data_IF_787275233005
#
_entry.id   IF_787275233005
#
_cell.length_a   1.000
_cell.length_b   1.000
_cell.length_c   1.000
_cell.angle_alpha   90.00
_cell.angle_beta   90.00
_cell.angle_gamma   90.00
#
_symmetry.space_group_name_H-M   'P 1'
#
loop_
_entity.id
_entity.type
_entity.pdbx_description
1 polymer ?
#
# COMPACT_ATOMS: atom_id res chain seq x y z
N UNK A 1 -19.20 7.27 -10.54
CA UNK A 1 -19.86 6.19 -9.73
C UNK A 1 -18.84 5.57 -10.72
N UNK A 2 -18.06 4.98 -9.55
CA UNK A 2 -16.82 3.94 -10.35
C UNK A 2 -16.81 2.54 -10.50
N UNK A 3 -17.53 1.94 -9.23
CA UNK A 3 -18.17 0.71 -8.97
C UNK A 3 -18.92 0.65 -8.67
N UNK A 4 -19.90 -0.54 -9.10
CA UNK A 4 -21.63 -0.97 -8.83
C UNK A 4 -21.51 -2.02 -8.46
N UNK A 5 -22.39 -2.82 -6.89
CA UNK A 5 -22.69 -3.54 -6.39
C UNK A 5 -23.25 -4.65 -7.36
N UNK A 6 -22.43 -5.83 -7.93
CA UNK A 6 -23.46 -6.93 -8.09
C UNK A 6 -25.25 -6.82 -8.02
N UNK A 7 -26.09 -7.10 -8.89
CA UNK A 7 -27.09 -7.34 -8.88
C UNK A 7 -28.08 -6.01 -8.40
N UNK A 8 -27.46 -4.90 -8.44
CA UNK A 8 -28.54 -3.86 -7.90
C UNK A 8 -29.36 -3.55 -9.50
N UNK A 9 -29.31 -3.65 -10.19
CA UNK A 9 -30.45 -3.92 -10.79
C UNK A 9 -31.78 -5.11 -10.86
N UNK A 10 -31.36 -6.07 -10.01
CA UNK A 10 -32.01 -6.93 -10.04
C UNK A 10 -33.26 -6.73 -9.37
N UNK A 11 -33.86 -5.83 -8.82
CA UNK A 11 -34.86 -4.85 -7.89
C UNK A 11 -35.53 -4.31 -9.01
N UNK A 12 -35.29 -4.33 -10.17
CA UNK A 12 -36.10 -3.21 -11.28
C UNK A 12 -36.10 -3.83 -12.40
N UNK A 13 -36.65 -4.24 -12.56
CA UNK A 13 -36.80 -5.37 -14.00
C UNK A 13 -37.50 -5.14 -15.29
N UNK A 14 -37.90 -3.94 -14.65
CA UNK A 14 -38.77 -2.89 -15.91
C UNK A 14 -37.72 -1.82 -16.77
N UNK A 15 -36.32 -1.85 -15.71
CA UNK A 15 -35.99 -0.72 -16.52
C UNK A 15 -35.80 0.03 -17.61
N UNK A 16 -35.85 0.60 -18.25
CA UNK A 16 -36.37 0.97 -19.71
C UNK A 16 -35.30 2.02 -19.91
N UNK A 17 -34.69 2.91 -19.21
CA UNK A 17 -33.74 4.10 -19.44
C UNK A 17 -32.87 3.83 -18.55
N UNK A 18 -31.22 3.92 -19.02
CA UNK A 18 -29.87 3.60 -18.00
C UNK A 18 -29.29 4.62 -18.22
N UNK A 19 -28.44 6.42 -17.52
CA UNK A 19 -27.10 6.55 -18.39
C UNK A 19 -26.57 6.16 -17.28
N UNK A 20 -25.61 5.61 -17.44
CA UNK A 20 -24.14 5.57 -17.00
C UNK A 20 -23.03 6.36 -17.67
N UNK A 21 -23.13 7.18 -18.53
CA UNK A 21 -22.53 8.55 -19.27
C UNK A 21 -21.32 9.08 -18.14
N UNK A 22 -19.92 9.48 -18.76
CA UNK A 22 -19.35 10.24 -17.53
C UNK A 22 -19.22 9.28 -16.36
N UNK A 23 -19.52 8.53 -16.66
CA UNK A 23 -18.79 8.02 -15.04
C UNK A 23 -17.79 7.04 -15.04
N UNK A 24 -16.86 7.71 -14.34
CA UNK A 24 -15.15 6.92 -14.59
C UNK A 24 -15.13 5.43 -13.84
N UNK A 25 -15.88 4.57 -14.32
CA UNK A 25 -15.51 2.96 -14.37
C UNK A 25 -14.46 2.30 -13.74
N UNK A 26 -13.95 1.94 -12.95
CA UNK A 26 -13.22 1.02 -13.10
C UNK A 26 -13.51 -0.58 -13.56
N UNK A 27 -12.70 -0.58 -14.73
CA UNK A 27 -13.36 -2.26 -15.64
C UNK A 27 -12.43 -3.13 -15.23
N UNK A 28 -12.51 -3.99 -14.16
CA UNK A 28 -12.21 -5.12 -13.74
C UNK A 28 -13.32 -6.09 -13.65
N UNK A 29 -12.60 -7.55 -13.02
CA UNK A 29 -13.58 -8.54 -12.66
C UNK A 29 -14.70 -8.36 -12.28
N UNK A 30 -14.88 -7.48 -10.89
CA UNK A 30 -15.38 -6.67 -10.21
C UNK A 30 -16.93 -5.91 -11.33
N UNK A 31 -16.72 -5.63 -12.44
CA UNK A 31 -17.53 -5.20 -12.97
C UNK A 31 -18.09 -5.98 -14.29
N UNK A 32 -17.74 -7.29 -14.83
CA UNK A 32 -18.16 -8.19 -15.19
C UNK A 32 -19.45 -8.65 -15.56
N UNK A 33 -20.57 -8.48 -14.32
CA UNK A 33 -21.40 -8.73 -14.06
C UNK A 33 -22.35 -7.88 -14.69
N UNK A 34 -21.77 -6.09 -14.80
CA UNK A 34 -22.42 -5.17 -15.11
C UNK A 34 -22.76 -5.11 -17.06
N UNK A 35 -21.30 -5.58 -17.16
CA UNK A 35 -21.03 -6.13 -18.73
C UNK A 35 -22.41 -7.38 -19.25
N UNK A 36 -22.20 -7.84 -18.71
CA UNK A 36 -23.57 -9.43 -18.92
C UNK A 36 -24.29 -8.61 -18.83
N UNK A 37 -24.84 -7.54 -17.73
CA UNK A 37 -26.40 -7.35 -17.78
C UNK A 37 -26.84 -6.16 -18.76
N UNK A 38 -25.47 -5.98 -19.46
CA UNK A 38 -25.94 -4.23 -20.33
C UNK A 38 -26.34 -5.44 -21.89
N UNK A 39 -25.34 -6.43 -21.84
CA UNK A 39 -25.56 -7.02 -22.83
C UNK A 39 -26.81 -7.86 -23.08
N UNK A 40 -27.26 -8.60 -22.16
CA UNK A 40 -28.39 -9.19 -21.80
C UNK A 40 -29.99 -8.42 -21.99
N UNK A 41 -29.46 -7.33 -21.55
CA UNK A 41 -31.05 -6.02 -21.32
C UNK A 41 -31.41 -5.92 -22.70
N UNK A 42 -32.70 -6.30 -23.31
CA UNK A 42 -32.93 -6.00 -24.76
C UNK A 42 -34.05 -4.45 -24.73
N UNK A 43 -34.21 -4.04 -23.56
CA UNK A 43 -35.01 -2.75 -23.66
C UNK A 43 -33.75 -1.77 -23.31
N UNK A 44 -32.93 -1.68 -23.38
CA UNK A 44 -31.63 -0.22 -23.68
C UNK A 44 -31.34 -0.24 -24.71
N UNK A 45 -31.22 1.23 -25.57
CA UNK A 45 -31.59 1.17 -27.19
C UNK A 45 -29.57 1.17 -26.79
N UNK A 46 -28.98 0.80 -28.15
CA UNK A 46 -27.59 0.82 -28.68
C UNK A 46 -26.86 1.74 -27.76
N UNK A 47 -27.31 2.93 -27.89
CA UNK A 47 -25.96 4.12 -27.38
C UNK A 47 -26.16 3.97 -25.93
N UNK A 48 -27.62 3.61 -25.23
CA UNK A 48 -26.94 3.33 -24.18
C UNK A 48 -26.39 2.41 -23.41
N UNK A 49 -26.34 1.28 -24.05
CA UNK A 49 -25.88 0.04 -23.89
C UNK A 49 -24.16 0.07 -23.73
N UNK A 50 -24.00 1.58 -25.23
CA UNK A 50 -22.54 1.56 -25.22
C UNK A 50 -21.93 3.16 -24.59
N UNK A 51 -23.19 3.97 -23.90
CA UNK A 51 -22.65 5.00 -23.06
C UNK A 51 -21.28 4.93 -21.81
N UNK A 52 -21.53 3.51 -21.12
CA UNK A 52 -20.58 3.09 -20.09
C UNK A 52 -19.63 3.15 -20.51
N UNK A 53 -18.29 3.78 -20.50
CA UNK A 53 -17.13 4.09 -20.69
C UNK A 53 -16.39 3.54 -19.53
N UNK A 54 -14.73 3.17 -19.67
CA UNK A 54 -14.20 3.04 -18.82
C UNK A 54 -13.02 3.73 -18.28
N UNK A 55 -12.84 4.19 -17.22
CA UNK A 55 -11.52 5.27 -16.85
C UNK A 55 -10.42 4.55 -16.67
N UNK A 56 -10.60 3.65 -15.33
CA UNK A 56 -9.56 2.60 -15.49
C UNK A 56 -9.80 1.36 -15.41
N UNK A 57 -9.08 0.14 -15.46
CA UNK A 57 -7.42 0.27 -15.16
C UNK A 57 -7.24 0.96 -17.16
N UNK A 58 -6.35 1.84 -16.94
CA UNK A 58 -5.50 2.46 -18.24
C UNK A 58 -5.66 1.75 -19.39
N UNK A 59 -5.32 0.90 -19.36
CA UNK A 59 -5.18 -0.06 -20.76
C UNK A 59 -6.48 -0.28 -21.27
N UNK A 60 -7.93 -0.12 -20.70
CA UNK A 60 -9.15 0.13 -20.85
C UNK A 60 -9.69 1.23 -21.19
N UNK A 61 -8.69 2.14 -20.91
CA UNK A 61 -9.41 3.56 -20.34
C UNK A 61 -10.43 4.15 -22.25
N UNK A 62 -11.29 4.19 -21.66
CA UNK A 62 -12.37 5.20 -22.83
C UNK A 62 -12.95 3.99 -24.01
N UNK A 63 -12.56 2.51 -23.24
CA UNK A 63 -13.21 1.75 -23.95
C UNK A 63 -14.68 1.33 -23.39
N UNK A 64 -15.66 1.13 -24.24
CA UNK A 64 -16.87 0.79 -23.70
C UNK A 64 -17.31 -0.40 -23.24
N UNK A 65 -17.53 -0.41 -21.59
CA UNK A 65 -18.05 -1.85 -20.78
C UNK A 65 -18.80 -3.11 -21.93
N UNK A 66 -19.32 -2.54 -22.92
CA UNK A 66 -19.89 -3.54 -23.24
C UNK A 66 -19.44 -4.21 -24.53
N UNK A 67 -18.47 -3.50 -25.04
CA UNK A 67 -17.60 -3.95 -25.93
C UNK A 67 -16.37 -5.48 -25.71
N UNK A 68 -16.01 -5.01 -24.48
CA UNK A 68 -14.92 -5.51 -23.60
C UNK A 68 -15.47 -7.50 -23.74
N UNK A 69 -14.18 -7.89 -23.53
CA UNK A 69 -14.49 -9.45 -23.47
C UNK A 69 -14.50 -9.38 -22.28
N UNK A 70 -14.92 -11.27 -21.36
CA UNK A 70 -14.81 -11.51 -20.02
C UNK A 70 -13.29 -11.46 -19.57
N UNK A 71 -12.22 -12.40 -20.45
CA UNK A 71 -11.04 -12.12 -19.97
C UNK A 71 -10.16 -11.25 -19.82
N UNK A 72 -10.97 -9.96 -20.61
CA UNK A 72 -10.41 -8.54 -20.28
C UNK A 72 -10.56 -7.54 -19.00
N UNK A 73 -11.92 -8.13 -18.14
CA UNK A 73 -12.01 -7.80 -17.11
C UNK A 73 -11.32 -8.70 -15.92
N UNK A 74 -10.32 -8.75 -15.76
CA UNK A 74 -9.80 -9.65 -14.56
C UNK A 74 -9.43 -8.77 -13.56
N UNK A 75 -9.48 -9.74 -12.46
CA UNK A 75 -9.15 -9.00 -10.62
C UNK A 75 -7.64 -10.04 -10.47
N UNK A 76 -6.86 -9.77 -10.19
CA UNK A 76 -5.34 -10.66 -9.80
C UNK A 76 -5.36 -10.18 -8.58
N UNK A 77 -4.48 -11.44 -7.57
CA UNK A 77 -5.00 -11.02 -6.18
C UNK A 77 -3.37 -10.39 -5.78
N UNK A 78 -2.89 -9.99 -6.89
CA UNK A 78 -1.03 -9.86 -6.23
C UNK A 78 -0.98 -8.65 -7.49
N UNK A 79 -1.52 -7.93 -8.14
CA UNK A 79 -1.59 -6.51 -9.29
C UNK A 79 -1.31 -5.57 -8.80
N UNK A 80 -0.20 -5.15 -7.77
CA UNK A 80 -0.01 -3.72 -7.21
C UNK A 80 1.39 -3.87 -7.96
N UNK A 81 1.87 -4.52 -8.69
CA UNK A 81 3.00 -4.41 -9.54
C UNK A 81 3.13 -5.12 -10.55
N UNK A 82 1.87 -6.36 -11.36
CA UNK A 82 1.66 -5.93 -12.26
C UNK A 82 1.11 -5.44 -13.74
N UNK A 83 -0.01 -4.73 -12.95
CA UNK A 83 -1.10 -3.37 -13.88
C UNK A 83 -0.42 -2.39 -13.81
N UNK A 84 0.70 -2.12 -13.26
CA UNK A 84 1.80 -0.89 -13.70
C UNK A 84 2.55 -1.51 -15.10
N UNK A 85 3.26 -3.07 -14.67
CA UNK A 85 4.12 -3.29 -16.07
C UNK A 85 3.26 -3.77 -17.05
N UNK A 86 2.36 -3.99 -17.23
CA UNK A 86 1.55 -4.33 -18.29
C UNK A 86 1.21 -3.28 -19.26
N UNK A 87 0.27 -2.24 -17.99
CA UNK A 87 0.44 -0.75 -18.78
C UNK A 87 1.70 -0.49 -19.49
N UNK A 88 2.98 -0.57 -19.11
CA UNK A 88 4.33 -0.15 -19.72
C UNK A 88 4.70 -0.82 -20.72
N UNK A 89 4.12 -2.14 -20.60
CA UNK A 89 4.46 -3.12 -21.88
C UNK A 89 3.98 -3.11 -23.14
N UNK A 90 2.46 -2.88 -22.73
CA UNK A 90 1.48 -2.58 -24.30
C UNK A 90 1.23 -1.36 -24.68
N UNK A 91 1.40 -0.15 -23.72
CA UNK A 91 1.67 1.17 -24.80
C UNK A 91 2.96 1.44 -25.24
N UNK A 92 3.91 0.57 -25.09
CA UNK A 92 5.55 0.67 -25.54
C UNK A 92 5.92 -0.56 -26.26
N UNK A 93 4.99 -1.14 -26.83
CA UNK A 93 5.27 -2.54 -27.41
C UNK A 93 4.22 -2.89 -28.89
N UNK A 94 4.03 -1.92 -29.15
CA UNK A 94 3.20 -1.33 -30.33
C UNK A 94 4.31 -1.26 -31.73
N UNK A 95 4.13 -2.55 -32.44
CA UNK A 95 5.30 -2.19 -33.50
C UNK A 95 5.50 -1.31 -34.32
N UNK A 96 5.28 0.35 -33.74
CA UNK A 96 5.43 1.77 -34.34
C UNK A 96 6.56 2.50 -33.47
N UNK A 97 6.72 2.19 -32.08
CA UNK A 97 7.43 2.76 -31.21
C UNK A 97 8.99 2.22 -30.64
N UNK A 98 9.82 2.46 -31.59
CA UNK A 98 11.02 1.34 -31.20
C UNK A 98 11.85 2.03 -29.87
N UNK A 99 11.49 2.98 -28.99
CA UNK A 99 12.59 3.78 -28.65
C UNK A 99 12.60 4.42 -27.12
N UNK A 100 11.81 3.73 -26.23
CA UNK A 100 11.58 4.21 -24.68
C UNK A 100 12.08 3.14 -23.98
N UNK A 101 13.40 3.80 -23.03
CA UNK A 101 13.93 2.55 -22.25
C UNK A 101 13.35 3.24 -20.98
N UNK A 102 13.02 1.80 -19.88
CA UNK A 102 12.75 1.88 -18.67
C UNK A 102 14.17 1.50 -18.31
N UNK A 103 14.19 2.94 -16.93
CA UNK A 103 15.33 2.85 -16.10
C UNK A 103 15.60 1.71 -15.52
N UNK A 104 16.93 1.44 -15.13
CA UNK A 104 17.31 0.11 -14.34
C UNK A 104 17.66 0.61 -12.93
N UNK A 105 17.90 2.28 -12.93
CA UNK A 105 17.66 2.52 -11.30
C UNK A 105 16.60 2.37 -10.71
N UNK A 106 16.32 2.95 -9.55
CA UNK A 106 15.54 2.68 -8.42
C UNK A 106 15.21 3.92 -7.60
N UNK A 107 13.50 3.94 -7.34
CA UNK A 107 13.21 4.97 -6.62
C UNK A 107 12.32 4.85 -5.61
N UNK A 108 12.35 4.24 -4.14
CA UNK A 108 12.16 4.45 -3.40
C UNK A 108 11.49 5.29 -2.13
N UNK A 109 10.42 5.26 -1.68
CA UNK A 109 9.78 6.13 -0.42
C UNK A 109 10.65 5.71 0.45
N UNK A 110 11.13 6.85 1.13
CA UNK A 110 12.11 6.88 2.91
C UNK A 110 11.42 7.21 3.65
N UNK A 111 10.60 8.74 3.28
CA UNK A 111 9.53 9.19 4.38
C UNK A 111 8.06 10.04 3.93
N UNK A 112 7.22 9.45 4.88
CA UNK A 112 6.01 10.14 4.37
C UNK A 112 5.28 11.15 5.77
N UNK A 113 5.48 11.77 5.99
CA UNK A 113 5.11 12.92 7.04
C UNK A 113 4.23 14.25 6.75
N UNK A 114 2.96 14.40 8.21
CA UNK A 114 2.86 15.77 8.15
C UNK A 114 3.07 16.92 8.00
N UNK A 115 3.08 18.09 7.51
CA UNK A 115 3.32 19.36 7.36
C UNK A 115 2.41 20.24 7.03
N UNK A 116 2.42 21.68 7.74
CA UNK A 116 1.38 22.94 7.52
C UNK A 116 0.77 22.68 6.04
N UNK A 117 1.09 22.03 5.02
CA UNK A 117 0.92 22.65 3.90
C UNK A 117 0.02 21.12 3.38
N UNK A 118 0.63 20.03 3.79
CA UNK A 118 -0.07 18.68 3.81
C UNK A 118 0.63 17.50 3.65
N UNK A 119 0.62 15.96 3.29
CA UNK A 119 1.47 15.04 3.65
C UNK A 119 2.99 15.04 2.34
N UNK A 120 4.21 15.88 3.08
CA UNK A 120 5.71 15.17 2.34
C UNK A 120 5.94 14.03 2.30
N UNK A 121 6.27 13.82 1.03
CA UNK A 121 6.48 12.75 0.66
C UNK A 121 8.48 12.98 0.26
N UNK A 122 9.21 11.89 1.06
CA UNK A 122 10.96 11.95 0.83
C UNK A 122 10.98 10.66 0.05
N UNK A 123 11.55 11.00 -1.32
CA UNK A 123 11.83 9.92 -2.09
C UNK A 123 13.43 9.98 -2.18
N UNK A 124 14.43 8.61 -2.12
CA UNK A 124 15.54 8.26 -2.59
C UNK A 124 15.68 7.77 -4.22
N UNK A 125 16.06 8.57 -4.75
CA UNK A 125 16.33 8.38 -6.01
C UNK A 125 17.61 7.35 -6.70
N UNK A 126 17.80 6.91 -6.97
CA UNK A 126 19.24 6.25 -7.38
C UNK A 126 20.45 6.75 -8.08
N UNK A 127 21.63 6.78 -7.70
CA UNK A 127 22.36 7.98 -8.46
C UNK A 127 22.72 7.57 -10.41
N UNK A 128 22.64 5.93 -10.39
CA UNK A 128 22.54 5.73 -11.77
C UNK A 128 21.12 6.50 -12.72
N UNK A 129 20.22 6.93 -11.93
CA UNK A 129 19.38 7.57 -12.69
C UNK A 129 19.66 9.24 -13.10
N UNK A 130 20.20 9.70 -13.06
CA UNK A 130 21.14 11.25 -13.04
C UNK A 130 21.56 11.29 -14.17
N UNK A 131 20.70 12.31 -15.02
CA UNK A 131 20.25 13.73 -14.52
C UNK A 131 18.72 13.34 -15.38
N UNK A 132 17.70 13.95 -14.09
CA UNK A 132 16.09 13.60 -14.27
C UNK A 132 15.55 14.60 -13.84
N UNK A 133 14.60 14.96 -14.87
CA UNK A 133 13.13 15.56 -14.52
C UNK A 133 12.03 15.11 -13.91
N UNK A 134 11.77 15.81 -12.90
CA UNK A 134 10.56 15.02 -12.06
C UNK A 134 8.69 15.28 -12.61
N UNK A 135 8.45 14.32 -13.31
CA UNK A 135 6.68 14.39 -13.38
C UNK A 135 5.56 14.70 -12.81
N UNK A 136 5.23 13.86 -12.45
CA UNK A 136 3.58 13.83 -10.91
C UNK A 136 4.15 12.75 -10.52
N UNK A 137 3.28 12.84 -8.79
CA UNK A 137 3.13 11.59 -8.21
C UNK A 137 1.63 11.74 -8.16
N UNK A 138 1.66 10.25 -8.89
CA UNK A 138 0.06 9.91 -9.04
C UNK A 138 -0.30 9.06 -7.40
N UNK A 139 -1.87 9.43 -7.23
CA UNK A 139 -1.99 8.84 -5.87
C UNK A 139 -3.40 8.02 -5.77
N UNK A 140 -2.93 6.50 -5.60
CA UNK A 140 -4.14 5.83 -5.51
C UNK A 140 -4.48 5.59 -3.88
N UNK A 141 -6.03 5.61 -3.68
CA UNK A 141 -6.73 5.03 -2.21
C UNK A 141 -7.02 3.38 -2.62
N UNK A 142 -6.31 2.93 -1.62
CA UNK A 142 -6.91 1.61 -1.77
C UNK A 142 -7.59 0.93 -0.90
N UNK A 143 -8.70 0.17 -1.59
CA UNK A 143 -9.95 -0.64 -0.74
C UNK A 143 -9.83 -1.70 -1.10
N UNK A 144 -9.53 -2.69 0.20
CA UNK A 144 -9.80 -3.91 0.53
C UNK A 144 -10.75 -4.45 0.21
N UNK A 145 -11.27 -4.99 -0.99
CA UNK A 145 -12.65 -5.91 -1.29
C UNK A 145 -12.27 -7.55 -0.92
N UNK A 146 -13.61 -8.39 -1.42
CA UNK A 146 -13.11 -9.54 -1.47
C UNK A 146 -13.11 -10.26 -2.17
N UNK A 147 -11.95 -9.79 -3.04
CA UNK A 147 -11.34 -10.14 -4.69
C UNK A 147 -10.09 -9.70 -4.68
N UNK A 148 -9.27 -8.60 -3.71
CA UNK A 148 -8.32 -8.21 -3.56
C UNK A 148 -8.37 -6.42 -3.41
N UNK A 149 -6.98 -5.81 -3.16
CA UNK A 149 -7.17 -4.56 -2.91
C UNK A 149 -7.33 -4.24 -4.31
N UNK A 150 -8.11 -2.97 -4.41
CA UNK A 150 -8.49 -2.31 -5.97
C UNK A 150 -7.80 -0.66 -5.15
N UNK A 151 -7.45 -0.47 -6.74
CA UNK A 151 -6.39 1.16 -6.20
C UNK A 151 -7.37 2.27 -7.06
N UNK A 152 -7.81 3.01 -6.52
CA UNK A 152 -8.21 3.84 -7.49
C UNK A 152 -7.59 4.85 -7.35
N UNK A 153 -7.11 5.95 -8.98
CA UNK A 153 -6.45 6.90 -8.59
C UNK A 153 -7.47 8.24 -8.27
N UNK A 154 -6.62 8.82 -7.13
CA UNK A 154 -7.62 9.80 -6.58
C UNK A 154 -7.12 11.40 -6.80
N UNK A 155 -5.73 11.36 -7.21
CA UNK A 155 -5.35 13.07 -7.49
C UNK A 155 -4.25 12.50 -8.66
N UNK A 156 -3.86 13.55 -9.19
CA UNK A 156 -2.21 14.02 -9.78
C UNK A 156 -1.41 15.19 -9.26
N UNK A 157 -0.41 14.97 -8.49
CA UNK A 157 0.15 16.28 -8.33
C UNK A 157 1.34 16.54 -8.59
N UNK A 158 1.37 17.60 -9.95
CA UNK A 158 3.17 17.77 -10.49
C UNK A 158 3.74 18.00 -10.00
N UNK A 159 5.26 17.73 -9.80
CA UNK A 159 5.95 17.33 -9.03
C UNK A 159 7.40 18.27 -9.71
N UNK A 160 7.53 18.58 -10.83
CA UNK A 160 8.23 19.59 -11.68
C UNK A 160 9.41 20.34 -11.06
N UNK A 161 10.50 19.03 -10.27
CA UNK A 161 11.58 18.77 -10.16
C UNK A 161 12.71 19.19 -11.12
N UNK A 162 13.89 19.35 -10.90
CA UNK A 162 15.00 18.84 -12.11
C UNK A 162 16.32 18.43 -11.34
N UNK A 163 16.70 17.39 -11.16
CA UNK A 163 18.04 17.04 -10.11
C UNK A 163 19.33 17.68 -10.23
N UNK A 164 19.04 18.54 -11.69
CA UNK A 164 20.45 19.80 -11.83
C UNK A 164 20.64 21.32 -11.04
N UNK A 165 18.82 21.22 -10.21
CA UNK A 165 18.69 22.09 -9.31
C UNK A 165 18.38 21.91 -8.29
N UNK A 166 18.79 20.93 -7.76
CA UNK A 166 18.38 20.37 -6.76
C UNK A 166 19.46 20.35 -5.43
N UNK A 167 19.52 20.61 -4.21
CA UNK A 167 20.51 20.88 -3.80
C UNK A 167 21.18 19.17 -3.10
N UNK A 168 20.20 18.25 -3.72
CA UNK A 168 20.49 16.98 -3.20
C UNK A 168 19.96 16.03 -3.88
N UNK A 169 20.43 15.55 -5.11
CA UNK A 169 20.00 15.08 -6.34
C UNK A 169 19.66 13.56 -6.24
N UNK A 170 20.02 12.98 -4.95
CA UNK A 170 19.66 11.92 -4.80
C UNK A 170 18.10 11.71 -3.84
N UNK A 171 17.47 13.06 -3.44
CA UNK A 171 16.48 13.10 -2.56
C UNK A 171 15.26 13.96 -3.52
N UNK A 172 14.24 13.62 -3.28
CA UNK A 172 13.07 14.33 -4.18
C UNK A 172 12.14 14.94 -2.93
N UNK A 173 11.97 15.78 -3.24
CA UNK A 173 10.27 16.07 -2.26
C UNK A 173 9.37 16.57 -2.87
N UNK A 174 8.58 16.45 -2.67
CA UNK A 174 6.87 16.13 -3.24
C UNK A 174 5.73 16.79 -2.09
N UNK A 175 5.26 17.00 -2.43
CA UNK A 175 4.12 17.08 -0.86
C UNK A 175 2.44 17.26 -1.57
N UNK A 176 1.55 16.63 -1.10
CA UNK A 176 0.58 15.98 -1.84
C UNK A 176 -0.49 16.91 -0.57
N UNK A 177 -1.41 17.96 -1.29
CA UNK A 177 -2.50 18.29 -0.87
C UNK A 177 -3.18 17.96 0.66
N UNK A 178 -3.36 18.31 1.63
CA UNK A 178 -4.10 17.29 2.76
C UNK A 178 -5.46 17.44 2.80
N UNK A 179 -5.77 18.40 1.43
CA UNK A 179 -7.76 18.55 1.29
C UNK A 179 -7.64 17.42 0.31
N UNK A 180 -6.97 16.82 -0.44
CA UNK A 180 -7.22 15.20 -1.05
C UNK A 180 -7.19 14.09 -0.77
N UNK A 181 -6.86 14.22 0.35
CA UNK A 181 -6.41 13.05 1.21
C UNK A 181 -7.73 12.27 2.74
N UNK A 182 -7.69 11.33 2.59
CA UNK A 182 -8.47 11.20 3.54
C UNK A 182 -7.88 10.44 5.21
N UNK A 183 -8.10 11.14 6.18
CA UNK A 183 -7.85 10.38 7.05
C UNK A 183 -8.28 8.96 7.69
N UNK A 184 -7.76 8.00 7.73
CA UNK A 184 -8.21 6.31 8.04
C UNK A 184 -7.93 5.59 6.46
N UNK A 185 -7.90 6.46 5.89
CA UNK A 185 -7.78 5.83 4.31
C UNK A 185 -6.29 5.23 3.99
N UNK A 186 -6.15 3.98 3.22
CA UNK A 186 -4.67 3.80 2.67
C UNK A 186 -4.64 4.33 1.48
N UNK A 187 -3.47 4.66 1.07
CA UNK A 187 -2.83 5.38 0.15
C UNK A 187 -1.47 4.96 -0.90
N UNK A 188 -1.59 4.26 -2.12
CA UNK A 188 -0.15 4.47 -2.80
C UNK A 188 -0.12 5.60 -3.82
N UNK A 189 1.54 5.90 -3.26
CA UNK A 189 2.27 7.15 -4.27
C UNK A 189 2.98 6.65 -4.69
N UNK A 190 3.02 7.34 -6.13
CA UNK A 190 3.65 6.71 -7.38
C UNK A 190 4.51 8.24 -8.17
N UNK A 191 6.06 7.94 -8.05
CA UNK A 191 6.51 9.10 -8.55
C UNK A 191 7.04 8.62 -9.68
N UNK A 192 7.14 9.77 -10.59
CA UNK A 192 7.31 9.58 -12.33
C UNK A 192 8.45 10.27 -12.51
N UNK A 193 9.62 9.91 -12.41
CA UNK A 193 10.89 10.66 -13.17
C UNK A 193 11.02 10.57 -14.37
N UNK A 194 11.91 11.43 -15.44
CA UNK A 194 11.82 11.54 -16.67
C UNK A 194 13.56 11.70 -16.60
N UNK A 195 14.29 10.65 -16.70
CA UNK A 195 16.22 10.62 -17.52
C UNK A 195 16.19 10.76 -18.85
N UNK A 196 17.49 11.59 -18.71
CA UNK A 196 17.99 12.23 -19.69
C UNK A 196 19.09 11.48 -20.04
N UNK A 197 19.20 10.33 -21.21
CA UNK A 197 20.23 9.78 -21.80
C UNK A 197 21.16 10.93 -22.66
N UNK A 198 22.25 10.08 -23.13
CA UNK A 198 23.20 10.83 -23.98
C UNK A 198 22.26 10.00 -25.63
N UNK A 199 21.12 11.04 -25.54
CA UNK A 199 20.73 10.54 -27.15
C UNK A 199 19.11 11.51 -27.20
N UNK A 200 18.20 11.71 -27.76
CA UNK A 200 17.08 12.61 -28.01
C UNK A 200 15.72 11.38 -27.62
N UNK A 201 16.69 10.04 -26.95
CA UNK A 201 15.56 9.27 -25.78
C UNK A 201 15.30 9.40 -24.62
N UNK A 202 14.15 10.05 -23.97
CA UNK A 202 13.92 10.12 -22.63
C UNK A 202 13.50 9.03 -22.11
N UNK A 203 14.11 8.38 -20.60
CA UNK A 203 13.94 7.24 -19.84
C UNK A 203 12.25 7.26 -18.99
N UNK A 204 11.45 6.58 -18.98
CA UNK A 204 10.98 6.67 -17.53
C UNK A 204 11.58 5.94 -16.36
N UNK A 205 11.09 6.81 -15.63
CA UNK A 205 11.94 5.77 -14.28
C UNK A 205 10.81 5.91 -13.20
N UNK A 206 9.65 5.08 -12.97
CA UNK A 206 8.59 5.02 -11.80
C UNK A 206 9.23 4.55 -10.79
N UNK A 207 8.54 4.55 -9.64
CA UNK A 207 8.62 4.71 -8.50
C UNK A 207 7.68 4.28 -7.34
N UNK A 208 7.12 3.13 -7.19
CA UNK A 208 5.59 3.51 -6.04
C UNK A 208 5.98 3.26 -4.67
N UNK A 209 5.35 3.90 -3.28
CA UNK A 209 5.28 3.38 -1.94
C UNK A 209 4.48 2.10 -2.32
N UNK A 210 4.71 0.99 -0.72
CA UNK A 210 3.84 0.38 -0.16
C UNK A 210 2.31 0.95 0.13
N UNK A 211 1.16 0.51 -0.29
CA UNK A 211 -0.23 1.15 0.39
C UNK A 211 0.43 1.61 2.16
N UNK A 212 0.09 2.63 2.67
CA UNK A 212 -0.10 3.80 3.80
C UNK A 212 -0.83 3.99 4.47
N UNK A 213 -1.79 3.57 5.40
CA UNK A 213 -2.66 4.19 5.93
C UNK A 213 -2.46 5.30 6.61
N UNK A 214 -3.21 6.46 6.02
CA UNK A 214 -2.65 7.96 6.09
C UNK A 214 -3.47 8.12 8.06
N UNK A 215 -2.60 8.17 9.34
CA UNK A 215 -3.11 8.59 10.05
C UNK A 215 -3.18 9.86 10.30
N UNK A 216 -3.99 10.29 11.13
CA UNK A 216 -4.56 11.75 11.32
C UNK A 216 -2.97 12.79 11.84
N UNK A 217 -3.21 13.67 10.90
CA UNK A 217 -2.29 14.92 11.61
C UNK A 217 -2.05 14.71 12.78
N UNK A 218 -0.75 14.98 13.65
CA UNK A 218 -0.72 15.30 14.62
C UNK A 218 -1.16 16.81 15.30
N UNK A 219 -2.90 16.23 16.08
CA UNK A 219 -3.51 17.17 16.75
C UNK A 219 -2.37 18.27 17.28
N UNK A 220 -2.58 19.91 17.75
CA UNK A 220 -1.83 20.78 18.38
C UNK A 220 -2.36 20.05 19.65
N UNK A 221 -2.18 18.96 20.33
CA UNK A 221 -1.43 19.06 21.91
C UNK A 221 -0.69 19.86 22.16
N UNK A 222 -0.26 20.55 23.19
CA UNK A 222 0.89 20.55 23.25
C UNK A 222 2.10 19.34 23.26
N UNK A 223 3.36 19.70 23.29
CA UNK A 223 4.41 18.42 23.45
C UNK A 223 3.87 17.80 24.76
N UNK A 224 3.65 16.46 24.88
CA UNK A 224 4.03 15.89 26.39
C UNK A 224 5.07 16.36 26.36
N UNK A 225 5.28 16.58 28.03
CA UNK A 225 6.12 17.26 28.80
C UNK A 225 7.03 16.23 28.71
N UNK A 226 7.32 15.50 27.78
CA UNK A 226 8.51 14.10 28.66
C UNK A 226 8.70 13.52 26.98
N UNK A 227 9.71 13.57 26.37
CA UNK A 227 10.42 13.17 25.29
C UNK A 227 9.84 11.33 25.16
N UNK A 228 8.76 11.03 24.76
CA UNK A 228 8.11 9.94 24.57
C UNK A 228 8.81 9.07 23.64
N UNK A 229 9.64 8.04 23.38
CA UNK A 229 9.87 7.09 22.15
C UNK A 229 8.81 6.97 21.11
N UNK A 230 9.12 7.74 20.16
CA UNK A 230 7.90 7.74 18.97
C UNK A 230 7.94 6.01 18.09
N UNK A 231 7.02 5.56 17.65
CA UNK A 231 7.23 4.45 16.67
C UNK A 231 7.35 4.88 15.65
N UNK A 232 8.22 4.90 14.80
CA UNK A 232 8.26 5.50 13.29
C UNK A 232 7.84 4.35 12.31
N UNK A 233 8.00 2.78 12.72
CA UNK A 233 7.85 1.51 12.03
C UNK A 233 7.57 0.45 12.82
N UNK A 234 6.70 -0.36 12.36
CA UNK A 234 6.54 -1.63 13.03
C UNK A 234 5.95 -3.22 12.04
N UNK A 235 6.88 -3.80 11.98
CA UNK A 235 6.21 -4.62 10.69
C UNK A 235 6.39 -6.11 11.34
N UNK A 236 6.12 -7.22 10.56
CA UNK A 236 5.81 -8.70 11.34
C UNK A 236 5.51 -9.50 10.07
N UNK A 237 6.74 -10.01 10.11
CA UNK A 237 6.57 -11.64 9.09
C UNK A 237 7.56 -12.79 9.72
N UNK A 238 7.50 -14.03 9.10
CA UNK A 238 7.67 -15.42 9.58
C UNK A 238 7.28 -16.35 8.58
N UNK A 239 7.71 -17.44 8.54
CA UNK A 239 7.59 -18.56 8.52
C UNK A 239 7.84 -20.06 9.30
N UNK A 240 7.29 -21.05 9.59
CA UNK A 240 8.13 -22.37 10.50
C UNK A 240 8.13 -21.93 11.66
N UNK A 241 7.35 -21.10 12.61
CA UNK A 241 7.73 -21.06 13.83
C UNK A 241 8.33 -20.26 14.55
N UNK A 242 9.02 -18.98 13.52
CA UNK A 242 10.05 -18.07 13.57
C UNK A 242 9.40 -16.76 12.96
N UNK A 243 9.23 -15.57 13.99
CA UNK A 243 8.30 -14.34 13.50
C UNK A 243 9.61 -13.55 13.59
N UNK A 244 9.75 -13.02 12.82
CA UNK A 244 10.68 -11.57 12.49
C UNK A 244 10.01 -10.25 12.51
N UNK A 245 10.69 -8.99 13.58
CA UNK A 245 9.62 -8.22 14.03
C UNK A 245 10.78 -7.01 13.72
N UNK A 246 10.28 -6.06 13.02
CA UNK A 246 11.60 -4.92 12.65
C UNK A 246 10.53 -4.01 13.31
N UNK A 247 11.20 -3.07 13.96
CA UNK A 247 10.88 -1.40 14.49
C UNK A 247 11.92 -0.47 14.44
N UNK A 248 10.93 0.47 14.25
CA UNK A 248 11.76 2.07 14.19
C UNK A 248 11.76 2.51 15.04
N UNK A 249 12.34 3.01 16.22
CA UNK A 249 11.74 3.91 17.24
C UNK A 249 12.61 5.06 17.08
N UNK A 250 12.14 6.50 17.18
CA UNK A 250 12.68 7.41 17.23
C UNK A 250 12.60 8.11 18.77
N UNK A 251 13.95 8.05 19.52
CA UNK A 251 14.03 8.92 21.00
C UNK A 251 15.46 9.85 20.83
N UNK A 252 14.84 11.15 22.03
CA UNK A 252 16.20 11.78 22.12
C UNK A 252 16.43 11.05 23.27
N UNK A 253 15.99 10.51 23.87
CA UNK A 253 16.64 9.91 25.29
C UNK A 253 17.17 8.65 25.16
N UNK A 254 18.29 9.07 26.37
CA UNK A 254 19.45 7.64 26.43
C UNK A 254 19.64 7.03 27.87
N UNK A 255 19.46 5.44 27.62
CA UNK A 255 19.07 4.37 27.13
C UNK A 255 17.61 4.96 26.65
N UNK A 256 17.16 4.07 26.04
CA UNK A 256 16.10 3.93 25.09
C UNK A 256 15.53 2.59 25.06
N UNK A 257 14.46 2.32 25.53
CA UNK A 257 14.13 0.61 25.85
C UNK A 257 12.21 1.26 25.25
N UNK A 258 12.37 -0.35 24.57
CA UNK A 258 11.09 -0.32 24.40
C UNK A 258 10.87 -1.65 24.47
N UNK A 259 9.31 -2.62 24.84
CA UNK A 259 8.76 -3.57 24.67
C UNK A 259 7.89 -3.84 23.58
N UNK A 260 8.38 -5.11 23.16
CA UNK A 260 7.84 -6.18 21.98
C UNK A 260 6.64 -7.16 23.20
N UNK A 261 4.99 -7.11 22.55
CA UNK A 261 4.20 -7.67 23.16
C UNK A 261 3.89 -8.50 21.88
N UNK A 262 3.45 -10.15 21.73
CA UNK A 262 3.36 -10.64 20.77
C UNK A 262 2.35 -11.58 21.49
N UNK A 263 1.05 -11.49 20.60
CA UNK A 263 -0.24 -11.78 21.26
C UNK A 263 -0.92 -12.97 19.80
N UNK A 264 -1.57 -13.93 20.24
CA UNK A 264 -2.35 -15.01 19.49
C UNK A 264 -3.11 -15.38 19.78
N UNK A 265 -4.36 -14.39 18.70
CA UNK A 265 -5.87 -14.57 19.94
C UNK A 265 -6.25 -13.90 20.62
N UNK A 266 -6.53 -15.02 21.82
CA UNK A 266 -6.34 -14.27 22.98
C UNK A 266 -5.48 -14.22 24.32
N UNK A 267 -4.25 -14.74 23.84
CA UNK A 267 -3.01 -14.82 24.50
C UNK A 267 -1.65 -14.35 24.22
N UNK A 268 -1.14 -13.66 25.30
CA UNK A 268 0.08 -13.47 25.30
C UNK A 268 1.24 -14.41 24.62
N UNK A 269 1.66 -14.65 23.55
CA UNK A 269 2.55 -15.69 23.09
C UNK A 269 4.19 -15.52 23.48
N UNK A 270 4.60 -14.49 23.31
CA UNK A 270 5.79 -13.67 24.04
C UNK A 270 5.65 -12.15 24.14
N UNK A 271 6.58 -11.87 24.46
CA UNK A 271 6.98 -10.62 25.33
C UNK A 271 8.59 -10.07 25.90
N UNK A 272 8.74 -9.35 24.97
CA UNK A 272 10.82 -8.53 25.18
C UNK A 272 10.63 -7.35 25.19
N UNK A 273 11.61 -6.93 26.45
CA UNK A 273 12.19 -5.83 26.23
C UNK A 273 13.43 -5.20 25.22
N UNK A 274 13.46 -4.72 25.01
CA UNK A 274 14.42 -4.46 23.64
C UNK A 274 15.13 -2.89 23.96
N UNK A 275 16.36 -2.68 23.00
CA UNK A 275 17.20 -1.61 23.14
C UNK A 275 16.62 -0.85 21.59
N UNK A 276 16.32 0.99 21.65
CA UNK A 276 16.06 0.91 20.32
C UNK A 276 17.06 1.49 19.11
N UNK A 277 18.46 0.52 19.57
CA UNK A 277 19.24 0.75 18.45
C UNK A 277 19.11 -0.43 17.82
N UNK A 278 18.45 -1.54 18.12
CA UNK A 278 18.33 -2.85 17.52
C UNK A 278 16.80 -2.68 16.63
N UNK A 279 16.95 -3.11 15.28
CA UNK A 279 15.95 -2.60 14.58
C UNK A 279 14.96 -4.01 14.53
N UNK A 280 16.04 -5.21 14.01
CA UNK A 280 15.01 -6.34 14.00
C UNK A 280 15.09 -7.63 15.02
N UNK A 281 14.26 -8.29 15.47
CA UNK A 281 13.99 -9.13 16.94
C UNK A 281 13.80 -10.15 16.07
N UNK A 282 13.82 -11.12 16.68
CA UNK A 282 13.26 -12.97 16.16
C UNK A 282 12.80 -13.54 17.21
N UNK A 283 11.49 -13.69 17.26
CA UNK A 283 10.64 -14.89 18.36
C UNK A 283 10.73 -16.01 18.16
N UNK A 284 11.69 -16.74 18.20
CA UNK A 284 11.83 -18.52 17.32
C UNK A 284 10.53 -19.72 18.34
N UNK A 285 10.37 -20.32 18.00
CA UNK A 285 9.56 -21.36 18.58
C UNK A 285 8.33 -20.88 18.86
N UNK A 286 7.85 -19.98 18.15
CA UNK A 286 6.41 -20.03 17.83
C UNK A 286 5.53 -21.31 17.69
N UNK A 287 4.08 -21.48 18.00
CA UNK A 287 3.01 -22.40 17.26
C UNK A 287 2.85 -21.81 16.46
N UNK A 288 2.90 -22.68 15.06
CA UNK A 288 1.83 -22.45 13.76
C UNK A 288 0.39 -21.81 14.28
N UNK A 289 0.42 -20.64 13.50
CA UNK A 289 -0.99 -19.72 13.90
C UNK A 289 -0.91 -18.48 13.22
N UNK A 290 -1.73 -17.62 13.76
CA UNK A 290 -1.83 -16.22 13.46
C UNK A 290 -1.25 -15.35 14.53
N UNK A 291 -0.58 -14.02 14.47
CA UNK A 291 0.16 -13.69 15.22
C UNK A 291 -0.04 -12.06 15.15
N UNK A 292 0.30 -11.12 15.94
CA UNK A 292 0.06 -9.34 16.13
C UNK A 292 0.75 -9.38 17.05
N UNK A 293 1.75 -8.53 16.57
CA UNK A 293 2.96 -7.67 17.87
C UNK A 293 2.60 -6.10 17.99
N UNK A 294 2.55 -5.80 18.86
CA UNK A 294 2.65 -4.74 19.46
C UNK A 294 3.98 -4.36 19.96
N UNK A 295 4.42 -2.63 20.27
CA UNK A 295 5.04 -1.97 20.73
C UNK A 295 4.35 -0.74 21.94
N UNK A 296 5.32 -1.26 22.83
CA UNK A 296 5.27 -0.04 23.87
C UNK A 296 6.48 0.84 24.37
N UNK A 297 6.81 2.17 24.25
CA UNK A 297 7.96 2.73 24.87
C UNK A 297 7.81 2.76 26.19
N UNK A 298 9.05 2.57 27.17
CA UNK A 298 9.10 2.63 28.21
C UNK A 298 9.27 4.07 28.71
N UNK A 299 8.43 4.27 29.82
CA UNK A 299 7.64 5.38 29.91
C UNK A 299 5.99 5.02 30.13
N UNK A 300 5.42 4.18 29.42
CA UNK A 300 3.54 3.79 29.19
C UNK A 300 3.56 2.25 29.62
N UNK A 301 3.78 2.70 31.64
CA UNK A 301 3.20 1.47 32.35
C UNK A 301 2.97 -0.50 31.96
N UNK A 302 3.55 -0.93 31.10
CA UNK A 302 3.46 -2.35 30.92
C UNK A 302 5.18 -2.77 32.05
N UNK A 303 4.94 -2.33 33.59
CA UNK A 303 5.44 -3.36 34.52
C UNK A 303 5.03 -4.70 34.26
N UNK A 304 5.20 -5.50 35.63
CA UNK A 304 5.19 -6.88 35.46
C UNK A 304 3.98 -6.65 35.58
N UNK A 305 2.72 -5.81 36.51
CA UNK A 305 1.33 -6.00 36.65
C UNK A 305 0.56 -5.56 35.32
N UNK A 306 1.29 -4.97 34.30
CA UNK A 306 0.47 -4.38 33.96
C UNK A 306 0.25 -5.39 32.29
N UNK A 307 1.46 -6.16 32.17
CA UNK A 307 1.61 -7.44 30.60
C UNK A 307 0.15 -8.65 32.12
N UNK A 308 0.07 -8.80 33.20
CA UNK A 308 -1.12 -9.76 33.77
C UNK A 308 -2.47 -8.71 33.38
N UNK A 309 -2.75 -7.37 33.81
CA UNK A 309 -3.62 -7.02 32.98
C UNK A 309 -4.04 -7.23 31.54
N UNK A 310 -3.40 -7.52 31.07
CA UNK A 310 -3.41 -7.16 29.25
C UNK A 310 -3.93 -8.90 29.24
N UNK A 311 -3.46 -9.87 29.90
CA UNK A 311 -3.68 -11.22 29.77
C UNK A 311 -4.97 -11.61 29.98
N UNK A 312 -5.46 -10.65 31.04
CA UNK A 312 -6.74 -10.17 31.50
C UNK A 312 -7.99 -9.99 30.91
N UNK A 313 -7.35 -8.53 30.43
CA UNK A 313 -8.65 -8.15 29.62
C UNK A 313 -8.43 -8.97 28.21
N UNK A 314 -7.42 -9.78 27.65
CA UNK A 314 -7.50 -10.21 26.11
C UNK A 314 -8.03 -11.22 26.54
N UNK A 315 -8.29 -12.33 28.10
CA UNK A 315 -9.29 -13.17 27.93
C UNK A 315 -10.53 -13.27 27.68
N UNK A 316 -10.69 -12.01 28.75
CA UNK A 316 -12.70 -11.36 29.05
C UNK A 316 -12.82 -10.70 27.48
N UNK A 317 -12.07 -10.50 26.24
CA UNK A 317 -12.19 -9.46 25.17
C UNK A 317 -12.69 -10.51 24.46
N UNK A 318 -13.88 -9.49 23.52
CA UNK A 318 -14.86 -10.24 22.92
C UNK A 318 -14.22 -10.07 21.21
N UNK A 319 -13.61 -9.22 20.90
CA UNK A 319 -12.65 -8.44 20.10
C UNK A 319 -11.34 -7.99 20.42
N UNK A 320 -10.20 -8.73 20.16
CA UNK A 320 -8.85 -8.87 20.92
C UNK A 320 -7.91 -7.79 20.02
N UNK A 321 -8.32 -7.23 18.51
CA UNK A 321 -7.63 -6.41 18.01
C UNK A 321 -7.75 -5.05 18.50
N UNK A 322 -9.42 -4.82 18.82
CA UNK A 322 -9.67 -3.21 19.44
C UNK A 322 -8.84 -3.41 20.71
N UNK A 323 -8.36 -3.79 21.91
CA UNK A 323 -8.28 -3.93 23.01
C UNK A 323 -6.80 -3.78 22.64
N UNK A 324 -6.04 -4.48 22.02
CA UNK A 324 -4.47 -3.86 21.76
C UNK A 324 -4.50 -2.93 20.63
N UNK A 325 -5.43 -2.21 20.18
CA UNK A 325 -4.85 -0.70 19.76
C UNK A 325 -5.80 0.21 20.94
N UNK A 326 -6.38 0.01 21.82
CA UNK A 326 -6.45 0.91 22.75
C UNK A 326 -5.40 0.52 23.82
N UNK A 327 -4.30 0.15 23.98
CA UNK A 327 -3.57 -0.09 24.75
C UNK A 327 -2.10 -0.34 24.23
N UNK A 328 -1.82 -0.36 22.98
CA UNK A 328 -0.60 -0.08 22.27
C UNK A 328 -0.44 1.40 21.38
N UNK A 329 0.53 1.95 21.15
CA UNK A 329 0.65 3.20 20.26
C UNK A 329 0.75 2.34 18.68
N UNK A 330 1.78 1.56 18.68
CA UNK A 330 1.54 0.62 17.66
C UNK A 330 1.37 -0.70 17.34
N UNK A 331 0.27 -1.44 16.61
CA UNK A 331 0.21 -2.73 16.73
C UNK A 331 0.76 -3.61 14.88
N UNK A 332 0.84 -4.36 14.11
CA UNK A 332 0.90 -5.04 13.33
C UNK A 332 -0.32 -5.53 12.72
N UNK A 333 -0.19 -5.45 10.94
CA UNK A 333 -1.60 -6.37 10.65
C UNK A 333 -1.12 -8.16 11.49
N UNK A 334 -2.61 -8.57 11.40
CA UNK A 334 -2.21 -10.05 11.56
C UNK A 334 -1.28 -10.78 10.31
N UNK A 335 -0.04 -11.65 11.07
CA UNK A 335 0.63 -12.42 10.42
C UNK A 335 0.47 -13.76 10.41
N UNK A 336 0.34 -14.75 9.18
CA UNK A 336 0.59 -15.68 9.59
C UNK A 336 1.37 -16.78 9.32
N UNK A 337 2.14 -17.58 10.27
CA UNK A 337 2.91 -18.42 10.20
C UNK A 337 2.41 -20.35 10.19
N UNK A 338 2.59 -20.40 8.59
CA UNK A 338 2.39 -21.52 8.31
C UNK A 338 3.51 -22.91 8.84
N UNK A 339 2.75 -23.66 9.08
CA UNK A 339 3.46 -25.49 9.48
C UNK A 339 4.19 -25.15 7.67
N UNK A 340 5.67 -25.77 8.20
CA UNK A 340 6.89 -26.01 7.01
C UNK A 340 5.94 -27.27 6.12
N UNK A 341 5.20 -27.62 5.45
CA UNK A 341 4.88 -28.60 4.63
C UNK A 341 6.44 -28.69 3.99
N UNK A 342 7.20 -30.33 3.94
CA UNK A 342 8.15 -31.04 3.19
C UNK A 342 7.24 -31.35 2.23
N UNK A 343 6.82 -30.43 1.09
CA UNK A 343 7.03 -31.03 -0.23
C UNK A 343 7.87 -30.04 -1.49
N UNK A 344 8.67 -31.14 -1.57
CA UNK A 344 9.49 -30.16 -2.65
C UNK A 344 9.37 -30.52 -3.75
N UNK A 345 8.63 -29.24 -4.32
CA UNK A 345 9.06 -29.00 -6.05
C UNK A 345 9.37 -27.96 -6.23
N UNK A 346 10.87 -28.57 -7.00
CA UNK A 346 11.79 -28.15 -7.21
C UNK A 346 11.91 -26.79 -9.02
N UNK A 347 11.85 -25.86 -8.02
CA UNK A 347 12.06 -24.25 -8.84
C UNK A 347 13.12 -23.22 -8.25
N UNK A 348 14.35 -22.82 -8.77
CA UNK A 348 15.29 -22.06 -8.22
C UNK A 348 14.74 -21.07 -6.88
N UNK A 349 15.41 -21.72 -6.41
CA UNK A 349 15.81 -20.39 -4.76
C UNK A 349 16.84 -19.43 -5.52
N UNK A 350 16.78 -18.48 -5.48
CA UNK A 350 17.13 -17.64 -4.99
C UNK A 350 17.90 -17.51 -3.89
N UNK A 351 19.04 -17.70 -3.98
CA UNK A 351 19.42 -17.68 -2.10
C UNK A 351 19.99 -16.29 -2.11
N UNK A 352 19.75 -15.10 -1.38
CA UNK A 352 20.03 -13.76 -1.20
C UNK A 352 21.22 -14.52 -0.02
N UNK A 353 22.25 -14.83 -0.43
CA UNK A 353 23.40 -14.98 0.18
C UNK A 353 23.88 -13.33 -0.15
N UNK A 354 24.10 -12.11 0.64
CA UNK A 354 24.89 -10.87 0.86
C UNK A 354 25.47 -10.94 2.03
N UNK A 355 26.49 -11.51 2.64
CA UNK A 355 27.68 -10.70 3.81
C UNK A 355 28.22 -10.01 2.90
N UNK A 356 28.20 -8.70 3.47
CA UNK A 356 29.41 -7.93 3.67
C UNK A 356 30.96 -7.40 2.40
N UNK A 357 30.94 -5.85 2.25
CA UNK A 357 32.67 -6.01 3.69
C UNK A 357 31.30 -4.98 4.96
#
# INVERSE_FOLDING_TARGET
>A
ISLMQPQVFNTTPNLQHLDLADNPLHCDCSLSWLRDWLLQQSSLSGDERRSPTCATPLHLQNAPLAELKHNELSCSDDSSYQDYQDFYSDYYHDAATPDIRVSEAEISLQVARWTADGLQLIWKVDEDALPYACEAVFVYEVHQLKYGPHQLLTEKVDANCSSRSLSDPERVSVTIPGDVLQVGSTYRYCLVLLEYGTGDQEGFLPGCSEPLLLASPPSNLPPPSSPVPEVSSLTAGGQGGLLVVHTRIQSSETPCTYTVVIVSGHVVAASRQLNCSEARHTFPTLTPGQYIACVTPDGASLQSNGLKRLEHSLHIATNTTNVLHSTFPACTPLTELEEGSSTSTTGPLFVLLFTLP
#
